data_IF_610626265081
#
_entry.id   IF_610626265081
#
_cell.length_a   1.000
_cell.length_b   1.000
_cell.length_c   1.000
_cell.angle_alpha   90.00
_cell.angle_beta   90.00
_cell.angle_gamma   90.00
#
_symmetry.space_group_name_H-M   'P 1'
#
loop_
_entity.id
_entity.type
_entity.pdbx_description
1 polymer ?
#
# COMPACT_ATOMS: atom_id res chain seq x y z
N UNK A 1 -20.94 10.52 -16.02
CA UNK A 1 -19.91 11.16 -16.82
C UNK A 1 -18.86 11.80 -15.94
N UNK A 2 -17.51 11.74 -15.81
CA UNK A 2 -16.42 12.00 -14.94
C UNK A 2 -16.16 13.69 -15.96
N UNK A 3 -15.97 14.38 -15.77
CA UNK A 3 -15.65 15.85 -16.43
C UNK A 3 -14.32 16.46 -15.96
N UNK A 4 -13.16 15.68 -15.09
CA UNK A 4 -12.09 15.83 -14.92
C UNK A 4 -11.46 14.99 -13.83
N UNK A 5 -10.52 14.20 -13.61
CA UNK A 5 -9.84 13.01 -12.74
C UNK A 5 -8.81 13.75 -12.24
N UNK A 6 -8.37 13.20 -11.28
CA UNK A 6 -6.93 13.59 -10.90
C UNK A 6 -6.71 11.83 -10.06
N UNK A 7 -5.44 11.38 -10.53
CA UNK A 7 -4.82 10.08 -10.06
C UNK A 7 -3.42 10.48 -9.19
N UNK A 8 -3.39 10.55 -7.94
CA UNK A 8 -2.36 10.29 -6.91
C UNK A 8 -1.49 9.08 -6.50
N UNK A 9 -0.36 8.86 -6.80
CA UNK A 9 0.21 7.66 -6.23
C UNK A 9 -0.04 6.56 -6.60
N UNK A 10 -0.51 6.30 -7.85
CA UNK A 10 -1.24 5.26 -8.69
C UNK A 10 -0.16 4.85 -9.91
N UNK A 11 -0.71 3.63 -10.26
CA UNK A 11 -0.04 2.78 -11.61
C UNK A 11 -0.90 1.81 -12.63
N UNK A 12 -0.58 1.78 -13.71
CA UNK A 12 -1.40 0.46 -15.03
C UNK A 12 -1.63 -0.41 -13.77
N UNK A 13 -0.68 -0.80 -12.95
CA UNK A 13 -0.69 -2.41 -12.86
C UNK A 13 0.40 -2.22 -11.14
N UNK A 14 0.17 -3.38 -10.44
CA UNK A 14 1.14 -3.99 -9.09
C UNK A 14 2.42 -4.04 -10.26
N UNK A 15 3.44 -3.88 -9.39
CA UNK A 15 4.61 -4.25 -9.90
C UNK A 15 4.59 -5.39 -9.02
N UNK A 16 5.95 -6.41 -9.55
CA UNK A 16 6.40 -7.35 -8.66
C UNK A 16 6.82 -7.08 -7.46
N UNK A 17 7.16 -6.44 -6.69
CA UNK A 17 7.47 -6.17 -5.28
C UNK A 17 5.67 -5.37 -4.55
N UNK A 18 5.34 -4.75 -5.28
CA UNK A 18 4.17 -5.05 -4.74
C UNK A 18 3.15 -5.93 -4.47
N UNK A 19 3.31 -6.95 -5.25
CA UNK A 19 2.72 -8.44 -5.42
C UNK A 19 3.22 -8.96 -4.75
N UNK A 20 4.50 -9.03 -4.34
CA UNK A 20 5.44 -9.93 -3.01
C UNK A 20 4.98 -9.13 -1.40
N UNK A 21 4.95 -7.69 -1.72
CA UNK A 21 4.03 -7.88 -0.30
C UNK A 21 2.29 -7.99 0.07
N UNK A 22 1.88 -8.46 -0.91
CA UNK A 22 0.21 -8.34 -0.94
C UNK A 22 0.90 -9.94 -0.71
N UNK A 23 1.17 -10.77 -1.21
CA UNK A 23 1.53 -12.02 -0.72
C UNK A 23 1.90 -12.96 0.48
N UNK A 24 3.09 -11.86 1.20
CA UNK A 24 3.83 -12.18 2.36
C UNK A 24 2.33 -11.75 3.46
N UNK A 25 1.52 -10.31 3.34
CA UNK A 25 0.44 -10.18 4.28
C UNK A 25 -0.19 -11.33 4.14
N UNK A 26 -0.56 -11.41 2.89
CA UNK A 26 -1.82 -12.67 2.50
C UNK A 26 -1.36 -13.89 3.47
N UNK A 27 0.16 -14.52 3.03
CA UNK A 27 0.53 -15.71 3.79
C UNK A 27 0.76 -15.36 5.40
N UNK A 28 0.54 -14.63 6.01
CA UNK A 28 0.32 -13.98 7.33
C UNK A 28 -0.85 -14.30 8.09
N UNK A 29 -2.16 -13.93 7.21
CA UNK A 29 -3.33 -14.63 7.99
C UNK A 29 -3.77 -16.00 7.33
N UNK A 30 -3.25 -16.67 6.22
CA UNK A 30 -3.58 -18.12 6.09
C UNK A 30 -2.82 -19.04 7.03
N UNK A 31 -1.90 -18.79 7.12
CA UNK A 31 -0.79 -19.46 8.33
C UNK A 31 -1.18 -18.74 9.49
N UNK A 32 -2.23 -18.30 9.99
CA UNK A 32 -2.96 -18.15 11.61
C UNK A 32 -4.06 -19.19 11.34
N UNK A 33 -3.70 -20.12 12.24
CA UNK A 33 -4.32 -21.15 12.83
C UNK A 33 -5.95 -20.70 13.05
N UNK A 34 -6.51 -19.51 13.62
CA UNK A 34 -7.62 -19.24 13.59
C UNK A 34 -8.53 -18.81 12.32
N UNK A 35 -7.60 -18.58 10.94
CA UNK A 35 -8.23 -18.20 9.98
C UNK A 35 -9.25 -19.51 9.47
N UNK A 36 -8.83 -20.90 10.29
CA UNK A 36 -9.96 -22.04 9.31
C UNK A 36 -10.09 -22.23 8.05
N UNK A 37 -9.22 -21.66 6.66
CA UNK A 37 -9.79 -21.45 5.85
C UNK A 37 -10.91 -20.80 5.30
N UNK A 38 -11.04 -19.27 6.02
CA UNK A 38 -11.92 -18.82 5.68
C UNK A 38 -12.84 -18.73 6.29
N UNK A 39 -13.34 -19.72 6.84
CA UNK A 39 -14.66 -19.81 7.57
C UNK A 39 -14.11 -19.76 9.50
N UNK A 40 -14.03 -18.80 9.61
CA UNK A 40 -14.30 -18.21 11.36
C UNK A 40 -15.03 -17.66 11.70
N UNK A 41 -15.01 -17.45 13.09
CA UNK A 41 -16.31 -16.36 14.03
C UNK A 41 -15.32 -15.29 13.78
N UNK A 42 -16.15 -14.13 13.14
CA UNK A 42 -16.15 -12.63 13.86
C UNK A 42 -15.13 -12.30 14.79
N UNK A 43 -15.86 -13.05 15.96
CA UNK A 43 -15.23 -12.73 17.02
C UNK A 43 -13.80 -13.52 17.58
N UNK A 44 -13.48 -14.13 16.64
CA UNK A 44 -12.20 -15.20 16.94
C UNK A 44 -11.53 -15.41 16.18
N UNK A 45 -11.25 -14.37 15.14
CA UNK A 45 -10.78 -13.93 13.43
C UNK A 45 -9.22 -14.62 13.78
N UNK A 46 -8.37 -14.62 12.29
CA UNK A 46 -7.19 -14.43 12.50
C UNK A 46 -6.07 -13.28 12.78
N UNK A 47 -6.48 -12.58 14.23
CA UNK A 47 -6.19 -11.36 14.08
C UNK A 47 -4.68 -10.91 14.31
N UNK A 48 -4.03 -12.03 14.79
CA UNK A 48 -2.56 -12.18 14.70
C UNK A 48 -1.60 -12.12 13.02
N UNK A 49 -2.76 -12.77 12.85
CA UNK A 49 -2.04 -12.86 10.91
C UNK A 49 -2.71 -11.57 10.08
N UNK A 50 -3.71 -10.79 10.74
CA UNK A 50 -3.67 -9.62 10.02
C UNK A 50 -3.42 -8.57 10.48
N UNK A 51 -3.06 -8.82 11.83
CA UNK A 51 -2.18 -7.69 12.58
C UNK A 51 -0.93 -7.19 11.75
N UNK A 52 -0.12 -8.45 11.39
CA UNK A 52 1.07 -9.02 10.75
C UNK A 52 1.10 -7.97 9.68
N UNK A 53 -0.02 -8.23 8.46
CA UNK A 53 -0.26 -8.00 7.31
C UNK A 53 -0.65 -6.58 7.22
N UNK A 54 -1.02 -5.78 8.09
CA UNK A 54 -0.74 -4.82 8.59
C UNK A 54 0.39 -3.73 8.66
N UNK A 55 1.01 -4.40 9.58
CA UNK A 55 2.69 -3.86 10.20
C UNK A 55 3.33 -3.41 8.63
N UNK A 56 3.43 -5.30 8.14
CA UNK A 56 3.42 -4.51 6.35
C UNK A 56 3.84 -3.69 5.67
N UNK A 57 2.17 -3.70 5.68
CA UNK A 57 2.05 -2.13 4.67
C UNK A 57 2.29 -0.51 5.20
N UNK A 58 2.15 -0.73 6.51
CA UNK A 58 2.91 0.24 6.80
C UNK A 58 4.36 0.30 6.66
N UNK A 59 4.65 -0.39 6.48
CA UNK A 59 6.16 -0.43 6.20
C UNK A 59 6.52 0.15 4.80
N UNK A 60 5.54 -0.31 4.09
CA UNK A 60 5.36 0.13 2.14
C UNK A 60 4.84 1.50 2.55
N UNK A 61 4.13 2.50 3.28
CA UNK A 61 3.67 3.54 3.20
C UNK A 61 4.54 4.93 3.34
N UNK A 62 5.88 4.19 4.49
CA UNK A 62 7.21 5.53 4.39
C UNK A 62 7.78 5.03 3.67
N UNK A 63 8.59 6.53 3.78
CA UNK A 63 10.18 6.10 2.63
C UNK A 63 11.12 5.85 3.63
N UNK A 64 12.40 5.61 3.38
CA UNK A 64 13.15 5.11 4.08
C UNK A 64 13.74 6.22 5.02
N UNK A 65 13.67 7.56 4.42
CA UNK A 65 14.24 9.26 5.14
C UNK A 65 12.95 9.40 6.16
N UNK A 66 11.61 8.99 5.17
CA UNK A 66 10.48 9.53 6.38
C UNK A 66 10.21 8.75 7.62
N UNK A 67 10.90 7.24 7.58
CA UNK A 67 10.78 6.11 8.68
C UNK A 67 12.10 6.30 9.56
N UNK A 68 12.85 6.67 9.24
CA UNK A 68 14.41 7.24 10.17
C UNK A 68 14.25 8.65 10.61
N UNK A 69 13.31 9.74 10.22
CA UNK A 69 13.22 11.17 10.50
C UNK A 69 12.21 11.18 11.73
N UNK A 70 10.81 9.87 11.08
CA UNK A 70 10.08 9.52 12.18
C UNK A 70 10.10 9.54 13.70
N UNK A 71 11.13 8.42 13.42
CA UNK A 71 11.41 7.26 14.84
C UNK A 71 13.07 6.71 14.56
N UNK A 72 14.16 6.80 13.84
CA UNK A 72 15.56 6.91 14.17
C UNK A 72 15.58 5.24 14.85
N UNK A 73 16.37 5.84 15.92
CA UNK A 73 16.77 4.57 16.70
C UNK A 73 16.20 4.75 17.91
N UNK A 74 15.33 5.12 18.27
CA UNK A 74 14.70 5.88 19.32
C UNK A 74 14.35 4.88 20.51
N UNK A 75 14.65 4.40 21.30
CA UNK A 75 14.44 3.42 22.34
C UNK A 75 13.47 3.53 23.43
N UNK A 76 12.26 2.62 23.97
CA UNK A 76 11.25 3.13 24.76
C UNK A 76 12.01 2.83 26.12
N UNK A 77 11.59 3.19 26.94
CA UNK A 77 11.96 3.06 28.29
C UNK A 77 12.05 1.55 28.61
N UNK A 78 12.97 0.53 29.09
CA UNK A 78 12.79 -0.29 29.40
C UNK A 78 11.83 -0.91 30.74
N UNK A 79 11.34 -1.98 30.12
CA UNK A 79 10.66 -2.40 31.50
C UNK A 79 11.22 -3.54 31.79
N UNK A 80 11.74 -3.70 32.81
CA UNK A 80 12.80 -4.66 33.39
C UNK A 80 11.46 -5.54 34.00
N UNK A 81 10.40 -5.94 34.00
CA UNK A 81 9.60 -7.23 34.11
C UNK A 81 9.16 -7.68 32.88
N UNK A 82 9.54 -7.35 31.99
CA UNK A 82 9.25 -8.02 30.47
C UNK A 82 9.85 -9.01 29.82
N UNK A 83 9.59 -9.81 29.13
CA UNK A 83 10.53 -10.64 28.03
C UNK A 83 11.58 -10.67 27.20
N UNK A 84 12.28 -11.30 26.80
CA UNK A 84 13.77 -10.64 26.09
C UNK A 84 13.04 -10.25 24.10
N UNK A 85 11.86 -10.40 24.37
CA UNK A 85 11.63 -10.26 22.61
C UNK A 85 9.97 -9.12 23.30
N UNK A 86 10.13 -7.91 23.81
CA UNK A 86 9.16 -7.23 23.22
C UNK A 86 9.69 -6.23 23.55
N UNK A 87 8.35 -4.84 23.14
CA UNK A 87 9.04 -3.48 22.43
C UNK A 87 9.97 -2.97 22.90
N UNK A 88 11.38 -2.99 22.06
CA UNK A 88 12.45 -2.16 22.48
C UNK A 88 12.70 -0.65 21.55
N UNK A 89 12.34 -0.62 20.42
CA UNK A 89 12.23 0.75 19.88
C UNK A 89 10.87 1.25 19.54
N UNK A 90 10.80 2.54 19.32
CA UNK A 90 9.40 3.23 19.07
C UNK A 90 8.68 2.80 17.96
N UNK A 91 9.68 2.45 16.33
CA UNK A 91 9.02 1.93 15.57
C UNK A 91 8.44 0.22 15.83
N UNK A 92 8.88 -0.52 16.52
CA UNK A 92 8.23 -1.44 16.88
C UNK A 92 7.15 -1.27 17.41
N UNK A 93 6.70 -0.48 18.48
CA UNK A 93 5.64 -0.18 18.79
C UNK A 93 4.59 0.35 18.44
N UNK A 94 5.02 1.37 17.20
CA UNK A 94 3.76 2.13 16.25
C UNK A 94 3.37 0.89 15.30
N UNK A 95 4.57 -0.26 15.06
CA UNK A 95 3.71 -1.12 13.98
C UNK A 95 3.16 -2.12 14.63
N UNK A 96 2.92 -2.57 15.84
CA UNK A 96 2.02 -3.21 16.72
C UNK A 96 0.75 -2.54 16.57
N UNK A 97 0.95 -1.30 17.36
CA UNK A 97 -0.30 -0.46 17.66
C UNK A 97 -0.99 -0.16 16.56
N UNK A 98 -0.15 -0.13 15.30
CA UNK A 98 -1.25 -0.52 13.90
C UNK A 98 -1.78 -1.53 13.35
N UNK A 99 -0.97 -2.18 13.39
CA UNK A 99 -1.68 -4.15 13.27
C UNK A 99 -3.24 -3.80 14.35
N UNK A 100 -3.05 -3.93 15.68
CA UNK A 100 -4.25 -4.15 16.82
C UNK A 100 -5.11 -3.39 16.27
N UNK A 101 -4.59 -1.86 15.93
CA UNK A 101 -5.87 -1.04 15.31
C UNK A 101 -6.24 -1.01 14.64
N UNK A 102 -6.45 -1.85 13.39
CA UNK A 102 -6.10 -2.30 12.18
C UNK A 102 -7.31 -3.61 12.07
N UNK A 103 -7.26 -4.74 13.10
CA UNK A 103 -8.00 -5.77 13.15
C UNK A 103 -9.19 -5.46 14.06
N UNK A 104 -9.06 -4.41 14.98
CA UNK A 104 -10.28 -4.12 15.75
C UNK A 104 -11.71 -3.37 14.60
N UNK A 105 -11.28 -3.01 12.89
CA UNK A 105 -12.13 -2.73 11.73
C UNK A 105 -12.11 -3.30 10.79
N UNK A 106 -11.28 -4.18 10.45
CA UNK A 106 -11.10 -4.54 9.10
C UNK A 106 -11.41 -6.32 9.40
N UNK A 107 -11.79 -6.64 8.11
CA UNK A 107 -12.09 -8.56 8.10
C UNK A 107 -10.85 -9.00 7.57
N UNK A 108 -10.49 -10.11 7.63
CA UNK A 108 -9.34 -11.03 7.18
C UNK A 108 -9.44 -11.34 5.80
N UNK A 109 -10.75 -11.86 6.10
CA UNK A 109 -10.88 -12.28 4.07
C UNK A 109 -11.27 -11.30 3.57
N UNK A 110 -11.51 -10.17 3.86
CA UNK A 110 -12.22 -8.60 3.02
C UNK A 110 -10.68 -8.18 2.84
N UNK A 111 -9.45 -8.49 3.31
CA UNK A 111 -7.81 -7.92 3.00
C UNK A 111 -7.63 -9.05 1.86
N UNK A 112 -7.56 -10.29 2.18
CA UNK A 112 -7.36 -11.31 0.90
C UNK A 112 -7.57 -10.78 0.23
N UNK A 113 -9.02 -10.54 -0.54
CA UNK A 113 -9.77 -10.60 -1.41
C UNK A 113 -9.35 -9.20 -2.66
N UNK A 114 -9.27 -8.02 -1.44
CA UNK A 114 -9.39 -6.76 -1.87
C UNK A 114 -7.78 -7.25 -2.49
N UNK A 115 -6.58 -7.24 -1.57
CA UNK A 115 -5.22 -7.62 -2.00
C UNK A 115 -4.94 -8.33 -3.32
N UNK A 116 -5.90 -9.38 -3.77
CA UNK A 116 -5.72 -10.59 -4.53
C UNK A 116 -6.42 -9.72 -5.36
N UNK A 117 -7.10 -8.66 -5.80
CA UNK A 117 -7.88 -7.46 -6.71
C UNK A 117 -6.96 -7.07 -7.30
N UNK A 118 -6.56 -6.07 -6.32
CA UNK A 118 -5.18 -5.32 -6.45
C UNK A 118 -4.48 -6.29 -7.94
N UNK A 119 -3.55 -7.21 -7.53
CA UNK A 119 -2.53 -7.92 -7.89
C UNK A 119 -3.39 -8.16 -9.85
N UNK A 120 -4.58 -8.25 -9.35
CA UNK A 120 -4.81 -8.86 -10.76
C UNK A 120 -5.42 -7.48 -11.46
N UNK A 121 -5.38 -6.21 -10.98
CA UNK A 121 -5.60 -4.90 -11.83
C UNK A 121 -4.51 -4.90 -12.34
N UNK A 122 -4.48 -4.89 -13.93
CA UNK A 122 -3.74 -4.64 -15.32
C UNK A 122 -4.25 -3.86 -16.37
N UNK A 123 -4.44 -2.71 -16.42
CA UNK A 123 -4.32 -2.10 -17.68
C UNK A 123 -3.93 -2.42 -18.87
N UNK A 124 -2.91 -2.97 -18.78
CA UNK A 124 -2.56 -3.75 -20.28
C UNK A 124 -3.07 -5.34 -20.74
N UNK A 125 -3.73 -5.56 -19.63
CA UNK A 125 -4.41 -7.10 -19.82
C UNK A 125 -5.99 -7.06 -19.89
N UNK A 126 -6.76 -7.65 -21.05
CA UNK A 126 -5.76 -8.50 -22.17
C UNK A 126 -5.19 -7.43 -23.51
N UNK A 127 -5.82 -6.29 -23.66
CA UNK A 127 -5.38 -5.40 -24.32
C UNK A 127 -3.98 -4.53 -24.35
N UNK A 128 -3.78 -3.59 -25.06
CA UNK A 128 -2.33 -2.92 -24.59
C UNK A 128 -2.86 -1.82 -23.54
N UNK A 129 -2.13 -1.30 -23.03
CA UNK A 129 -2.20 0.31 -22.21
C UNK A 129 -3.17 1.10 -23.23
N UNK A 130 -2.01 1.62 -24.46
CA UNK A 130 -2.95 2.34 -25.11
C UNK A 130 -4.04 1.99 -25.80
N UNK A 131 -4.62 0.58 -25.73
CA UNK A 131 -5.84 0.68 -26.10
C UNK A 131 -6.63 0.49 -25.27
N UNK A 132 -6.83 0.18 -23.76
CA UNK A 132 -7.16 0.82 -22.61
C UNK A 132 -7.92 1.95 -22.25
N UNK A 133 -6.82 2.95 -22.31
CA UNK A 133 -6.76 4.04 -22.50
C UNK A 133 -7.32 5.25 -23.22
N UNK A 134 -7.53 4.53 -24.29
CA UNK A 134 -7.81 5.34 -25.51
C UNK A 134 -9.75 5.39 -25.06
N UNK A 135 -9.78 4.83 -24.21
CA UNK A 135 -11.66 5.29 -24.15
C UNK A 135 -11.61 6.06 -23.03
N UNK A 136 -10.44 6.64 -22.89
CA UNK A 136 -10.26 8.03 -21.60
C UNK A 136 -10.42 9.41 -22.52
N UNK A 137 -11.88 10.22 -21.97
CA UNK A 137 -12.15 11.15 -22.80
C UNK A 137 -12.58 12.59 -21.59
N UNK A 138 -12.15 12.15 -20.48
CA UNK A 138 -12.06 13.06 -19.36
C UNK A 138 -10.47 13.40 -19.39
N UNK A 139 -10.06 15.18 -19.31
CA UNK A 139 -8.91 15.35 -18.87
C UNK A 139 -8.28 15.01 -17.48
N UNK A 140 -7.19 14.74 -17.23
CA UNK A 140 -6.58 14.17 -16.37
C UNK A 140 -5.37 14.64 -15.54
N UNK A 141 -5.29 15.01 -14.63
CA UNK A 141 -4.09 14.83 -13.62
C UNK A 141 -3.13 13.88 -12.91
N UNK A 142 -2.21 13.48 -13.21
CA UNK A 142 -1.56 12.34 -12.42
C UNK A 142 -0.37 12.82 -11.55
N UNK A 143 -0.28 12.63 -10.70
CA UNK A 143 0.79 13.22 -9.60
C UNK A 143 1.65 11.55 -9.06
N UNK A 144 2.89 11.95 -8.84
CA UNK A 144 3.90 10.98 -8.72
C UNK A 144 4.54 11.71 -7.67
N UNK A 145 5.16 10.83 -6.56
CA UNK A 145 5.91 11.58 -4.97
C UNK A 145 7.55 11.01 -5.28
N UNK A 146 8.33 11.47 -5.37
CA UNK A 146 10.04 10.94 -5.63
C UNK A 146 10.38 10.18 -4.82
N UNK A 147 9.90 9.92 -3.48
CA UNK A 147 10.09 9.11 -2.57
C UNK A 147 8.79 7.81 -2.32
N UNK A 148 7.66 7.77 -3.42
CA UNK A 148 7.04 6.67 -2.98
C UNK A 148 8.03 5.41 -3.88
N UNK A 149 8.12 4.47 -2.79
CA UNK A 149 8.68 3.15 -3.72
C UNK A 149 7.60 2.03 -3.74
N UNK A 150 6.09 2.36 -3.25
CA UNK A 150 5.06 1.66 -3.00
C UNK A 150 4.63 1.74 -4.90
N UNK A 151 4.06 3.01 -4.94
CA UNK A 151 3.68 3.25 -6.28
C UNK A 151 4.61 4.31 -6.94
N UNK A 152 6.13 3.74 -7.75
CA UNK A 152 7.35 4.08 -7.94
C UNK A 152 6.72 5.26 -9.05
N UNK A 153 7.45 6.73 -9.50
CA UNK A 153 7.06 7.57 -10.00
C UNK A 153 7.10 7.31 -11.94
N UNK A 154 7.87 6.23 -11.69
CA UNK A 154 8.00 5.56 -13.24
C UNK A 154 6.87 5.00 -14.18
N UNK A 155 5.68 4.70 -12.69
CA UNK A 155 4.53 3.70 -12.99
C UNK A 155 3.42 5.17 -13.72
N UNK A 156 3.51 5.94 -12.51
CA UNK A 156 2.56 7.18 -12.77
C UNK A 156 3.36 7.72 -14.30
N UNK A 157 4.01 8.15 -14.74
CA UNK A 157 4.67 8.35 -15.59
C UNK A 157 4.45 7.24 -16.91
N UNK A 158 4.07 6.13 -16.96
CA UNK A 158 3.91 5.01 -17.93
C UNK A 158 2.26 5.67 -18.53
N UNK A 159 1.39 5.52 -17.50
CA UNK A 159 0.18 6.02 -17.24
C UNK A 159 0.03 7.50 -18.13
N UNK A 160 0.63 8.64 -17.66
CA UNK A 160 0.71 9.87 -18.98
C UNK A 160 1.70 10.04 -19.76
N UNK A 161 2.51 9.05 -20.21
CA UNK A 161 3.47 9.00 -21.82
C UNK A 161 1.84 7.99 -22.61
N UNK A 162 1.08 7.08 -22.21
CA UNK A 162 0.17 6.22 -23.34
C UNK A 162 -0.65 7.73 -23.77
N UNK A 163 -1.53 7.82 -22.53
CA UNK A 163 -2.60 9.10 -22.61
C UNK A 163 -2.25 10.32 -23.63
N UNK A 164 -0.85 10.70 -23.41
CA UNK A 164 -0.42 11.70 -24.53
C UNK A 164 -0.34 10.85 -25.77
N UNK A 165 1.00 10.02 -25.64
CA UNK A 165 0.76 9.06 -27.73
C UNK A 165 -0.68 9.15 -28.07
N UNK A 166 -1.72 9.15 -27.06
CA UNK A 166 -3.53 8.96 -27.70
C UNK A 166 -3.57 10.03 -28.03
N UNK A 167 -3.11 11.36 -27.46
CA UNK A 167 -3.84 12.93 -28.07
C UNK A 167 -4.42 13.45 -26.76
N UNK A 168 -4.57 12.19 -25.93
CA UNK A 168 -5.53 12.91 -24.50
C UNK A 168 -4.73 13.80 -23.78
N UNK A 169 -5.63 14.77 -23.40
CA UNK A 169 -5.43 15.86 -22.24
C UNK A 169 -5.00 15.22 -20.76
N UNK A 170 -3.66 15.34 -20.61
CA UNK A 170 -2.80 14.38 -19.56
C UNK A 170 -1.98 15.45 -19.02
N UNK A 171 -1.93 15.88 -17.80
CA UNK A 171 -0.65 16.58 -17.36
C UNK A 171 0.09 15.35 -16.28
N UNK A 172 1.40 15.45 -16.36
CA UNK A 172 1.68 14.77 -15.40
C UNK A 172 2.57 15.89 -14.11
N UNK A 173 2.31 15.43 -12.78
CA UNK A 173 3.35 16.44 -11.63
C UNK A 173 3.78 15.55 -10.91
N UNK A 174 5.01 16.01 -10.55
CA UNK A 174 5.93 15.22 -10.16
C UNK A 174 6.77 15.87 -8.58
N UNK A 175 5.78 15.55 -7.73
CA UNK A 175 6.49 16.43 -6.49
C UNK A 175 7.56 15.76 -5.40
N UNK A 176 8.60 16.52 -4.97
CA UNK A 176 9.65 15.77 -4.32
C UNK A 176 9.08 16.44 -2.62
N UNK A 177 9.12 14.50 -2.48
CA UNK A 177 7.99 14.93 -1.00
C UNK A 177 9.03 13.20 -0.26
N UNK A 178 9.67 13.18 1.32
CA UNK A 178 10.53 12.60 1.66
C UNK A 178 9.26 11.23 2.49
N UNK A 179 7.99 10.94 2.24
CA UNK A 179 6.98 10.44 2.96
C UNK A 179 6.56 9.79 2.50
N UNK A 180 7.05 8.96 1.06
CA UNK A 180 6.94 7.39 1.08
C UNK A 180 5.31 7.76 0.25
N UNK A 181 4.49 6.68 -0.02
CA UNK A 181 3.33 6.79 -0.43
C UNK A 181 2.17 7.45 0.47
N UNK A 182 2.48 7.45 1.64
CA UNK A 182 1.89 8.72 2.95
C UNK A 182 2.00 9.91 2.04
N UNK A 183 2.57 10.63 1.46
CA UNK A 183 2.63 11.96 0.69
C UNK A 183 1.83 12.83 0.51
N UNK A 184 0.57 12.57 -0.04
CA UNK A 184 -0.36 12.75 -0.20
C UNK A 184 -1.65 12.89 0.87
N UNK A 185 -1.18 12.25 2.20
CA UNK A 185 -1.71 12.69 3.11
C UNK A 185 -1.37 13.49 4.50
N UNK A 186 -0.14 14.19 4.07
CA UNK A 186 0.68 15.36 4.94
C UNK A 186 0.50 16.15 4.59
N UNK A 187 0.29 17.59 5.55
CA UNK A 187 -0.17 18.60 5.77
C UNK A 187 1.27 19.64 6.29
#
# INVERSE_FOLDING_TARGET
>A
RVGRYIALACGARHTAQAIAFNDTGRQAIISDPAWQQGSYDPEHGPDQGLAVARMMAHITYLSDVGMESKFGRKRRKADESKEHFDVEFEVESYLRYQGASFVSRFDANSYLYLTKALDRFDLHSPNSLDATLNTVTAPGLVVGFTSDWLYPPHGNREVVEALLRLGKDATYAELAMDFGHDSFLVR
#
